data_IF_988300559823
#
_entry.id   IF_988300559823
#
_cell.length_a   1.000
_cell.length_b   1.000
_cell.length_c   1.000
_cell.angle_alpha   90.00
_cell.angle_beta   90.00
_cell.angle_gamma   90.00
#
_symmetry.space_group_name_H-M   'P 1'
#
loop_
_entity.id
_entity.type
_entity.pdbx_description
1 polymer ?
#
# COMPACT_ATOMS: atom_id res chain seq x y z
N UNK A 1 2.34 -14.24 21.11
CA UNK A 1 2.39 -13.53 19.25
C UNK A 1 3.93 -13.85 19.50
N UNK A 2 4.66 -14.74 17.93
CA UNK A 2 6.14 -14.95 18.26
C UNK A 2 6.58 -13.62 17.15
N UNK A 3 7.76 -13.57 17.86
CA UNK A 3 8.76 -12.62 17.76
C UNK A 3 8.67 -12.03 15.77
N UNK A 4 8.81 -12.90 15.05
CA UNK A 4 8.73 -12.60 13.59
C UNK A 4 6.99 -12.06 13.54
N UNK A 5 5.60 -12.26 13.67
CA UNK A 5 4.91 -11.86 14.13
C UNK A 5 4.25 -10.29 14.35
N UNK A 6 5.48 -10.17 15.53
CA UNK A 6 5.24 -8.75 16.15
C UNK A 6 6.50 -7.69 15.03
N UNK A 7 7.18 -8.13 14.12
CA UNK A 7 8.20 -7.50 13.65
C UNK A 7 7.38 -7.20 12.50
N UNK A 8 6.74 -8.32 11.53
CA UNK A 8 6.14 -7.57 11.02
C UNK A 8 4.56 -6.70 11.31
N UNK A 9 4.17 -6.64 11.82
CA UNK A 9 2.99 -6.28 12.60
C UNK A 9 3.69 -4.43 12.49
N UNK A 10 4.24 -4.69 13.64
CA UNK A 10 5.81 -3.07 13.59
C UNK A 10 5.93 -2.96 12.17
N UNK A 11 6.48 -3.30 11.70
CA UNK A 11 7.08 -3.27 10.30
C UNK A 11 5.81 -2.27 9.07
N UNK A 12 4.49 -3.00 9.55
CA UNK A 12 3.48 -2.74 8.29
C UNK A 12 2.75 -1.64 8.99
N UNK A 13 2.93 -1.55 10.30
CA UNK A 13 2.49 0.26 11.41
C UNK A 13 3.52 1.08 10.72
N UNK A 14 4.45 0.88 10.57
CA UNK A 14 5.49 2.25 10.01
C UNK A 14 4.87 2.48 8.91
N UNK A 15 4.66 1.59 7.92
CA UNK A 15 4.16 1.65 6.27
C UNK A 15 2.96 2.41 6.21
N UNK A 16 2.31 2.37 7.49
CA UNK A 16 0.97 3.07 7.29
C UNK A 16 1.42 4.78 7.76
N UNK A 17 2.29 4.81 8.90
CA UNK A 17 2.63 6.32 9.16
C UNK A 17 3.31 6.86 8.54
N UNK A 18 4.62 5.99 7.55
CA UNK A 18 4.79 6.88 6.34
C UNK A 18 4.28 7.01 5.45
N UNK A 19 3.06 6.45 4.99
CA UNK A 19 1.91 6.91 3.74
C UNK A 19 1.27 8.26 4.61
N UNK A 20 0.76 8.15 5.68
CA UNK A 20 0.10 9.35 6.31
C UNK A 20 0.80 10.32 6.67
N UNK A 21 1.71 10.23 6.82
CA UNK A 21 3.09 12.01 6.86
C UNK A 21 2.86 12.07 5.17
N UNK A 22 3.44 11.44 4.27
CA UNK A 22 3.14 11.59 3.05
C UNK A 22 2.18 12.52 2.69
N UNK A 23 0.69 11.99 3.34
CA UNK A 23 -0.47 12.62 2.55
C UNK A 23 -0.36 13.98 3.06
N UNK A 24 -0.01 14.03 4.43
CA UNK A 24 0.01 15.22 5.06
C UNK A 24 1.00 16.79 4.80
N UNK A 25 1.64 16.28 3.78
CA UNK A 25 2.69 16.78 3.15
C UNK A 25 2.04 17.54 1.67
N UNK A 26 1.86 19.01 1.37
CA UNK A 26 1.49 19.58 0.32
C UNK A 26 0.42 19.55 -0.65
N UNK A 27 -0.42 19.36 0.14
CA UNK A 27 -1.94 18.77 0.18
C UNK A 27 -1.97 17.68 -1.21
N UNK A 28 -1.61 16.27 -0.58
CA UNK A 28 -1.45 15.54 -1.58
C UNK A 28 -2.53 14.26 -1.00
N UNK A 29 -2.97 14.87 0.30
CA UNK A 29 -4.17 13.88 0.50
C UNK A 29 -5.62 14.82 -0.32
N UNK A 30 -5.84 15.64 -0.22
CA UNK A 30 -6.78 16.27 -1.47
C UNK A 30 -6.40 16.01 -3.06
N UNK A 31 -4.91 15.71 -3.39
CA UNK A 31 -4.58 15.00 -5.26
C UNK A 31 -5.43 13.68 -4.53
N UNK A 32 -5.01 13.14 -3.69
CA UNK A 32 -5.06 11.76 -3.71
C UNK A 32 -6.75 11.24 -3.67
N UNK A 33 -7.66 12.26 -2.84
CA UNK A 33 -9.26 11.99 -2.69
C UNK A 33 -10.02 12.48 -4.24
N UNK A 34 -9.20 13.77 -4.73
CA UNK A 34 -9.61 14.08 -5.80
C UNK A 34 -9.44 13.03 -7.17
N UNK A 35 -8.20 12.59 -7.46
CA UNK A 35 -7.72 11.38 -8.51
C UNK A 35 -8.41 10.16 -8.01
N UNK A 36 -9.14 10.24 -6.91
CA UNK A 36 -9.95 8.86 -6.41
C UNK A 36 -11.46 9.06 -6.82
N UNK A 37 -11.61 10.56 -6.71
CA UNK A 37 -13.33 11.32 -6.64
C UNK A 37 -14.12 10.43 -5.60
N UNK A 38 -13.53 11.15 -4.25
CA UNK A 38 -13.98 10.47 -3.14
C UNK A 38 -13.97 11.24 -2.35
N UNK A 39 -14.78 11.64 -1.16
CA UNK A 39 -15.45 13.06 -0.21
C UNK A 39 -14.41 12.67 0.84
N UNK A 40 -14.67 11.22 1.24
CA UNK A 40 -13.39 10.49 2.31
C UNK A 40 -12.20 9.85 1.86
N UNK A 41 -11.60 10.04 2.91
CA UNK A 41 -10.13 9.12 2.91
C UNK A 41 -10.62 7.40 3.02
N UNK A 42 -10.27 7.14 1.87
CA UNK A 42 -10.44 5.39 1.73
C UNK A 42 -9.61 4.42 3.07
N UNK A 43 -10.23 3.45 3.36
CA UNK A 43 -9.51 2.81 4.32
C UNK A 43 -7.79 2.41 4.09
N UNK A 44 -7.10 2.75 4.53
CA UNK A 44 -5.39 2.20 4.60
C UNK A 44 -5.20 1.03 4.99
N UNK A 45 -4.62 -0.18 4.38
CA UNK A 45 -4.36 -1.47 4.35
C UNK A 45 -2.89 -1.52 3.98
N UNK A 46 -1.82 -1.29 5.17
CA UNK A 46 -0.37 -1.48 4.67
C UNK A 46 0.24 -2.95 4.67
N UNK A 47 0.99 -2.64 3.37
CA UNK A 47 2.02 -4.23 2.89
C UNK A 47 3.16 -4.08 2.83
N UNK A 48 3.78 -5.18 3.12
CA UNK A 48 5.30 -5.26 3.27
C UNK A 48 5.13 -5.91 1.40
N UNK A 49 6.69 -5.90 0.93
CA UNK A 49 6.64 -6.87 -0.19
C UNK A 49 6.30 -8.54 -0.07
N UNK A 50 6.78 -8.83 1.37
CA UNK A 50 6.46 -10.42 1.71
C UNK A 50 4.95 -10.34 2.18
N UNK A 51 4.34 -9.64 1.89
CA UNK A 51 2.70 -10.21 2.38
C UNK A 51 2.26 -10.90 1.62
N UNK A 52 1.46 -11.78 1.92
CA UNK A 52 0.92 -12.46 0.58
C UNK A 52 -0.36 -11.54 0.56
N UNK A 53 -0.87 -11.53 -0.80
CA UNK A 53 -2.05 -10.41 -1.77
C UNK A 53 -3.02 -11.08 -0.84
N UNK A 54 -3.44 -12.58 -0.50
CA UNK A 54 -4.79 -12.91 -0.28
C UNK A 54 -4.46 -12.45 1.30
N UNK A 55 -4.43 -12.02 2.08
CA UNK A 55 -3.93 -11.25 3.19
C UNK A 55 -4.76 -9.68 2.87
N UNK A 56 -4.12 -8.66 1.83
CA UNK A 56 -4.87 -7.74 1.60
C UNK A 56 -6.22 -7.94 1.08
N UNK A 57 -6.29 -9.35 0.18
CA UNK A 57 -7.75 -9.71 -0.11
C UNK A 57 -8.68 -9.32 1.00
N UNK A 58 -8.27 -10.30 2.15
CA UNK A 58 -8.89 -10.41 3.16
C UNK A 58 -9.38 -9.31 4.08
N UNK A 59 -8.52 -8.61 4.10
CA UNK A 59 -8.64 -7.50 5.13
C UNK A 59 -9.48 -6.55 4.53
N UNK A 60 -9.35 -5.97 3.15
CA UNK A 60 -10.03 -5.27 2.09
C UNK A 60 -11.45 -5.50 1.99
N UNK A 61 -11.76 -7.35 1.77
CA UNK A 61 -13.57 -7.85 2.30
C UNK A 61 -14.10 -7.18 3.39
N UNK A 62 -13.49 -7.20 4.73
CA UNK A 62 -14.06 -6.97 5.68
C UNK A 62 -14.54 -5.55 5.34
N UNK A 63 -13.98 -4.77 4.70
CA UNK A 63 -14.44 -3.35 4.80
C UNK A 63 -15.37 -3.18 3.56
N UNK A 64 -15.23 -3.53 2.87
CA UNK A 64 -16.20 -3.77 1.40
C UNK A 64 -17.86 -4.25 2.00
N UNK A 65 -17.66 -5.47 2.73
CA UNK A 65 -18.74 -6.01 3.52
C UNK A 65 -19.31 -4.49 4.09
N UNK A 66 -18.83 -3.58 5.19
CA UNK A 66 -19.28 -2.75 5.42
C UNK A 66 -19.40 -1.64 4.50
N UNK A 67 -19.40 -1.47 3.43
CA UNK A 67 -19.84 -0.49 2.76
C UNK A 67 -18.57 0.26 1.85
N UNK A 68 -17.85 0.18 2.36
CA UNK A 68 -16.62 0.64 1.36
C UNK A 68 -16.45 0.24 0.24
N UNK A 69 -16.09 1.07 -0.98
CA UNK A 69 -16.06 1.22 -2.14
C UNK A 69 -14.68 0.54 -2.83
N UNK A 70 -13.37 0.94 -2.47
CA UNK A 70 -12.28 1.42 -2.59
C UNK A 70 -11.30 0.87 -1.14
N UNK A 71 -10.27 0.60 -1.50
CA UNK A 71 -9.40 0.72 -0.19
C UNK A 71 -8.05 1.09 -0.79
N UNK A 72 -7.09 1.91 0.12
CA UNK A 72 -5.91 2.15 -0.60
C UNK A 72 -4.28 1.21 -0.08
N UNK A 73 -4.00 0.58 -0.63
CA UNK A 73 -2.81 -0.38 -0.49
C UNK A 73 -1.44 -0.09 -0.08
N UNK A 74 -0.55 1.00 0.83
CA UNK A 74 0.43 1.10 0.49
C UNK A 74 1.78 -0.01 1.03
N UNK A 75 2.05 -0.08 -0.35
CA UNK A 75 3.32 -1.34 -0.01
C UNK A 75 4.80 -0.94 -0.32
N UNK A 76 5.73 -0.96 0.66
CA UNK A 76 6.99 -0.95 1.01
C UNK A 76 7.77 -2.34 0.56
N UNK A 77 8.66 -1.93 -0.33
CA UNK A 77 9.35 -2.79 -0.83
C UNK A 77 10.92 -2.53 -0.96
N UNK A 78 12.04 -3.15 -0.61
CA UNK A 78 13.28 -3.22 -0.03
C UNK A 78 13.67 -3.08 -1.86
N UNK A 79 14.72 -2.14 -2.22
CA UNK A 79 15.21 -2.05 -3.45
C UNK A 79 16.49 -3.30 -3.09
N UNK A 80 16.38 -3.89 -3.81
CA UNK A 80 17.23 -5.34 -4.00
C UNK A 80 19.27 -4.95 -3.78
N UNK A 81 19.36 -3.56 -4.69
CA UNK A 81 20.71 -2.99 -4.75
C UNK A 81 20.98 -1.82 -3.99
N UNK A 82 19.99 -1.45 -2.71
CA UNK A 82 20.53 -0.60 -1.92
C UNK A 82 19.81 -0.67 -0.43
N UNK A 83 20.35 -0.68 -0.04
CA UNK A 83 19.54 -0.29 1.70
C UNK A 83 18.75 0.87 1.83
N UNK A 84 17.60 0.88 1.21
CA UNK A 84 16.60 1.56 0.63
C UNK A 84 15.47 0.97 0.70
N UNK A 85 14.33 1.82 0.41
CA UNK A 85 12.82 0.91 0.74
C UNK A 85 12.07 1.93 -0.25
N UNK A 86 11.51 1.48 -0.82
CA UNK A 86 10.28 1.93 -2.07
C UNK A 86 8.74 1.63 -1.58
N UNK A 87 8.09 3.14 -1.65
CA UNK A 87 6.77 2.91 -1.21
C UNK A 87 6.31 3.09 -2.77
N UNK A 88 5.38 1.96 -2.94
CA UNK A 88 4.11 1.74 -3.90
C UNK A 88 2.49 2.40 -3.02
N UNK A 89 1.73 3.12 -3.99
CA UNK A 89 0.26 3.37 -3.60
C UNK A 89 -0.36 2.18 -4.57
N UNK A 90 -1.40 1.34 -4.25
CA UNK A 90 -2.23 0.57 -4.74
C UNK A 90 -3.71 0.91 -4.67
N UNK A 91 -4.76 1.22 -5.15
CA UNK A 91 -6.25 1.29 -4.89
C UNK A 91 -6.77 -0.21 -5.35
N UNK A 92 -7.32 -1.17 -4.18
CA UNK A 92 -8.53 -1.80 -4.57
C UNK A 92 -9.63 -1.78 -4.61
N UNK A 93 -10.64 -2.28 -5.40
CA UNK A 93 -11.94 -2.16 -5.40
C UNK A 93 -12.33 -3.30 -5.79
N UNK A 94 -13.83 -2.93 -5.63
CA UNK A 94 -14.85 -3.98 -5.85
C UNK A 94 -15.64 -4.13 -7.48
N UNK A 95 -15.45 -2.92 -7.88
CA UNK A 95 -15.79 -2.78 -9.10
C UNK A 95 -15.14 -2.93 -9.98
N UNK A 96 -15.87 -3.83 -11.31
CA UNK A 96 -15.12 -3.59 -12.77
C UNK A 96 -14.28 -2.07 -12.81
N UNK A 97 -13.15 -2.09 -13.17
CA UNK A 97 -12.58 -0.82 -13.05
C UNK A 97 -12.55 -0.61 -14.12
N UNK A 98 -13.17 0.40 -14.74
CA UNK A 98 -13.25 0.99 -16.39
C UNK A 98 -11.82 1.97 -15.92
N UNK A 99 -11.14 2.52 -14.88
CA UNK A 99 -10.73 3.67 -14.50
C UNK A 99 -9.05 3.31 -14.21
N UNK A 100 -8.25 4.70 -14.53
CA UNK A 100 -6.80 3.95 -14.54
C UNK A 100 -6.53 4.44 -12.92
N UNK A 101 -5.30 3.35 -12.42
CA UNK A 101 -5.41 3.93 -10.68
C UNK A 101 -5.59 2.55 -9.77
N UNK A 102 -6.76 1.85 -10.61
CA UNK A 102 -7.42 0.83 -9.34
C UNK A 102 -7.32 -0.61 -10.03
N UNK A 103 -6.97 -1.39 -9.03
CA UNK A 103 -6.86 -3.04 -9.11
C UNK A 103 -8.66 -3.90 -8.61
N UNK A 104 -9.00 -4.72 -9.38
CA UNK A 104 -9.88 -5.54 -9.19
C UNK A 104 -9.53 -6.34 -8.65
N UNK A 105 -10.21 -6.38 -7.58
CA UNK A 105 -10.06 -6.97 -5.94
C UNK A 105 -9.50 -8.66 -5.98
N UNK A 106 -10.38 -9.35 -7.36
CA UNK A 106 -10.10 -10.56 -8.18
C UNK A 106 -8.60 -10.82 -8.65
N UNK A 107 -7.76 -9.37 -8.68
CA UNK A 107 -6.58 -9.60 -9.56
C UNK A 107 -5.31 -10.11 -8.30
N UNK A 108 -5.87 -9.75 -7.44
CA UNK A 108 -4.95 -10.23 -5.85
C UNK A 108 -5.24 -11.80 -5.72
N UNK A 109 -4.28 -12.94 -6.09
CA UNK A 109 -4.30 -13.80 -6.56
C UNK A 109 -3.75 -15.07 -4.51
N UNK A 110 -4.20 -15.59 -4.50
CA UNK A 110 -3.68 -16.43 -2.98
C UNK A 110 -2.34 -16.40 -2.76
N UNK A 111 -1.75 -17.30 -3.77
CA UNK A 111 0.03 -17.09 -3.96
C UNK A 111 1.03 -16.51 -3.99
N UNK A 112 0.36 -15.53 -4.02
CA UNK A 112 1.27 -14.14 -5.00
C UNK A 112 1.70 -13.41 -3.76
N UNK A 113 2.92 -12.70 -3.46
CA UNK A 113 3.65 -12.03 -2.65
C UNK A 113 3.12 -10.15 -3.37
N UNK A 114 3.11 -9.21 -2.32
CA UNK A 114 2.61 -8.06 -2.80
C UNK A 114 3.95 -7.48 -3.90
N UNK A 115 5.41 -8.06 -3.58
CA UNK A 115 6.21 -7.45 -4.28
C UNK A 115 6.12 -7.82 -5.75
N UNK A 116 5.69 -9.00 -5.95
CA UNK A 116 5.07 -9.65 -7.30
C UNK A 116 3.97 -8.87 -7.91
N UNK A 117 3.07 -8.79 -7.26
CA UNK A 117 1.79 -7.96 -8.19
C UNK A 117 2.10 -6.57 -8.05
N UNK A 118 3.45 -5.43 -7.38
CA UNK A 118 4.03 -4.22 -7.82
C UNK A 118 4.77 -4.57 -9.29
N UNK A 119 5.40 -5.62 -9.10
CA UNK A 119 6.52 -5.66 -10.05
C UNK A 119 5.42 -6.25 -11.57
N UNK A 120 4.56 -6.66 -11.41
CA UNK A 120 4.05 -7.29 -12.49
C UNK A 120 2.90 -6.44 -12.86
N UNK A 121 2.28 -5.76 -11.94
CA UNK A 121 1.25 -3.96 -12.27
C UNK A 121 1.46 -3.40 -13.17
N UNK A 122 0.21 -2.83 -14.62
CA UNK A 122 0.71 -2.04 -15.30
C UNK A 122 1.17 -0.40 -14.66
N UNK A 123 2.16 0.23 -14.89
CA UNK A 123 2.52 1.77 -14.34
C UNK A 123 1.64 2.17 -13.76
N UNK A 124 0.23 2.31 -14.98
CA UNK A 124 -1.17 3.14 -14.90
C UNK A 124 -1.84 2.62 -13.76
N UNK A 125 -1.68 1.46 -13.24
CA UNK A 125 -2.22 1.17 -11.88
C UNK A 125 -1.57 1.10 -10.18
N UNK A 126 -0.35 1.63 -10.72
CA UNK A 126 0.51 1.98 -9.47
C UNK A 126 0.81 3.29 -9.45
N UNK A 127 1.21 3.98 -7.77
CA UNK A 127 1.92 4.91 -7.93
C UNK A 127 3.15 4.72 -6.71
N UNK A 128 4.35 4.87 -7.58
CA UNK A 128 5.55 5.55 -6.85
C UNK A 128 5.74 6.13 -6.73
N UNK A 129 6.09 6.52 -4.97
CA UNK A 129 6.24 8.01 -4.49
C UNK A 129 7.90 7.84 -4.44
N UNK A 130 8.42 8.60 -5.08
CA UNK A 130 9.56 9.08 -5.51
C UNK A 130 10.43 9.86 -4.38
N UNK A 131 9.10 10.77 -3.55
CA UNK A 131 10.31 11.90 -2.84
C UNK A 131 9.68 11.74 -1.69
N UNK A 132 10.38 10.76 -1.03
CA UNK A 132 10.52 10.76 0.59
C UNK A 132 11.32 11.10 1.63
N UNK A 133 11.99 12.85 0.82
CA UNK A 133 13.10 12.93 1.02
C UNK A 133 13.12 13.61 2.98
N UNK A 134 11.98 14.08 3.57
CA UNK A 134 11.72 14.31 4.54
C UNK A 134 11.45 12.91 5.65
N UNK A 135 10.99 11.90 4.94
CA UNK A 135 10.84 10.37 5.71
C UNK A 135 12.02 9.69 4.88
N UNK A 136 13.62 9.40 5.29
CA UNK A 136 14.29 8.88 4.79
C UNK A 136 14.48 7.84 6.15
N UNK A 137 14.60 8.73 7.23
CA UNK A 137 14.73 7.93 8.57
C UNK A 137 14.45 6.91 9.11
N UNK A 138 12.60 7.30 8.52
CA UNK A 138 11.37 6.33 9.09
C UNK A 138 11.79 4.88 7.89
N UNK A 139 12.08 5.25 6.33
CA UNK A 139 12.31 4.27 5.86
C UNK A 139 13.75 3.20 5.98
N UNK A 140 14.97 4.22 6.33
CA UNK A 140 15.75 3.42 6.73
C UNK A 140 15.13 2.74 7.89
N UNK A 141 14.99 3.07 9.35
CA UNK A 141 14.47 2.42 10.66
C UNK A 141 13.58 1.36 10.25
N UNK A 142 12.44 1.45 8.87
CA UNK A 142 11.98 0.26 8.55
C UNK A 142 12.80 -0.42 7.90
N UNK A 143 13.62 -0.30 7.02
CA UNK A 143 14.96 -0.89 5.87
C UNK A 143 15.35 -2.41 7.32
N UNK A 144 15.65 -1.55 8.55
CA UNK A 144 16.33 -2.17 9.31
C UNK A 144 15.95 -3.10 10.21
N UNK A 145 14.06 -3.24 10.04
CA UNK A 145 12.92 -4.06 11.24
C UNK A 145 12.65 -4.69 10.38
N UNK A 146 13.03 -5.36 8.91
CA UNK A 146 12.66 -6.36 7.64
C UNK A 146 13.50 -7.05 7.63
#
# INVERSE_FOLDING_TARGET
>A
MSEVKKRHYSARTAVAQLFRSFLDENGERARLMERLGVKTMPVIIPALGDTLASNIREAANRHFQTGEQRVVVPVCLPVRSTKTMKLFILVVSTHDTKTFWQLDMNELHDSVEMAQVVETLDPSKKWEIEDLDSQQQELKDLAASI
#
